data_IF_260500245465
#
_entry.id   IF_260500245465
#
_cell.length_a   1.000
_cell.length_b   1.000
_cell.length_c   1.000
_cell.angle_alpha   90.00
_cell.angle_beta   90.00
_cell.angle_gamma   90.00
#
_symmetry.space_group_name_H-M   'P 1'
#
loop_
_entity.id
_entity.type
_entity.pdbx_description
1 polymer ?
#
# COMPACT_ATOMS: atom_id res chain seq x y z
N UNK A 1 21.53 -16.70 6.58
CA UNK A 1 20.27 -15.72 6.13
C UNK A 1 19.11 -16.52 7.29
N UNK A 2 17.93 -15.29 7.93
CA UNK A 2 16.82 -16.36 8.58
C UNK A 2 15.43 -16.15 7.76
N UNK A 3 15.44 -17.60 7.63
CA UNK A 3 13.85 -18.02 6.87
C UNK A 3 13.09 -17.95 7.90
N UNK A 4 11.80 -18.58 7.02
CA UNK A 4 10.89 -18.79 7.70
C UNK A 4 10.15 -20.23 8.64
N UNK A 5 9.88 -20.39 9.92
CA UNK A 5 9.44 -21.49 10.05
C UNK A 5 8.17 -21.75 10.43
N UNK A 6 7.69 -22.80 9.47
CA UNK A 6 6.23 -22.96 9.47
C UNK A 6 5.61 -24.30 9.65
N UNK A 7 4.50 -24.89 9.55
CA UNK A 7 4.23 -26.14 9.33
C UNK A 7 4.33 -26.43 8.25
N UNK A 8 4.43 -27.93 7.84
CA UNK A 8 5.23 -28.86 6.46
C UNK A 8 4.20 -29.84 6.02
N UNK A 9 4.26 -30.15 4.92
CA UNK A 9 3.43 -31.46 4.42
C UNK A 9 3.91 -32.68 5.68
N UNK A 10 2.58 -33.67 5.46
CA UNK A 10 2.90 -35.12 6.21
C UNK A 10 3.23 -34.64 7.62
N UNK A 11 2.57 -33.80 8.50
CA UNK A 11 3.11 -33.68 10.00
C UNK A 11 4.13 -32.93 10.59
N UNK A 12 4.73 -32.07 9.30
CA UNK A 12 6.17 -31.63 9.85
C UNK A 12 6.74 -29.87 9.82
N UNK A 13 7.79 -30.14 10.17
CA UNK A 13 7.50 -28.66 10.81
C UNK A 13 9.24 -27.90 8.98
N UNK A 14 9.07 -26.81 8.68
CA UNK A 14 10.02 -26.38 8.08
C UNK A 14 10.39 -25.45 8.63
N UNK A 15 11.99 -25.07 8.47
CA UNK A 15 12.40 -23.76 8.87
C UNK A 15 13.68 -23.37 7.82
N UNK A 16 12.99 -23.71 6.37
CA UNK A 16 13.79 -23.04 5.18
C UNK A 16 12.63 -22.75 4.32
N UNK A 17 10.85 -22.40 4.73
CA UNK A 17 10.31 -21.52 3.70
C UNK A 17 10.80 -20.09 3.68
N UNK A 18 10.82 -20.07 2.10
CA UNK A 18 11.47 -18.78 1.58
C UNK A 18 10.30 -18.12 0.85
N UNK A 19 10.86 -17.00 -0.02
CA UNK A 19 10.41 -15.67 -1.04
C UNK A 19 8.99 -14.83 -0.52
N UNK A 20 8.67 -14.41 -1.25
CA UNK A 20 7.78 -12.85 -1.16
C UNK A 20 6.39 -14.29 -0.53
N UNK A 21 5.93 -15.07 -1.15
CA UNK A 21 5.09 -16.01 -0.70
C UNK A 21 4.87 -16.25 1.07
N UNK A 22 5.99 -16.29 1.23
CA UNK A 22 5.80 -16.46 2.61
C UNK A 22 5.48 -14.86 3.49
N UNK A 23 6.15 -14.09 2.76
CA UNK A 23 5.73 -12.59 3.73
C UNK A 23 4.10 -12.69 3.56
N UNK A 24 3.05 -12.84 2.78
CA UNK A 24 1.63 -13.16 2.16
C UNK A 24 1.22 -13.30 3.62
N UNK A 25 1.32 -14.29 4.02
CA UNK A 25 0.51 -14.96 5.37
C UNK A 25 1.10 -14.30 6.64
N UNK A 26 2.12 -13.67 6.30
CA UNK A 26 2.73 -13.12 8.04
C UNK A 26 1.31 -11.64 7.69
N UNK A 27 1.89 -10.79 7.08
CA UNK A 27 0.95 -10.05 6.15
C UNK A 27 -0.67 -10.56 7.31
N UNK A 28 -1.70 -11.13 6.73
CA UNK A 28 -2.16 -11.55 6.83
C UNK A 28 -2.53 -11.90 8.29
N UNK A 29 -1.84 -12.35 9.02
CA UNK A 29 -2.20 -12.38 9.77
C UNK A 29 -2.12 -11.20 11.20
N UNK A 30 -1.25 -10.41 10.61
CA UNK A 30 -1.45 -8.78 11.39
C UNK A 30 -2.56 -8.08 10.97
N UNK A 31 -2.92 -8.22 9.48
CA UNK A 31 -4.49 -8.12 9.74
C UNK A 31 -5.65 -8.67 10.18
N UNK A 32 -5.70 -10.21 10.70
CA UNK A 32 -6.65 -10.94 11.45
C UNK A 32 -6.33 -10.39 12.76
N UNK A 33 -4.94 -10.00 13.37
CA UNK A 33 -5.04 -9.22 14.98
C UNK A 33 -5.84 -7.55 14.65
N UNK A 34 -5.47 -6.72 13.75
CA UNK A 34 -6.18 -5.75 12.99
C UNK A 34 -7.71 -5.76 13.10
N UNK A 35 -8.24 -6.99 12.45
CA UNK A 35 -9.64 -6.72 12.21
C UNK A 35 -10.33 -7.69 13.73
N UNK A 36 -9.77 -8.24 14.49
CA UNK A 36 -9.89 -9.16 15.89
C UNK A 36 -9.90 -7.69 16.88
N UNK A 37 -9.10 -6.29 17.08
CA UNK A 37 -9.06 -5.63 17.62
C UNK A 37 -10.18 -4.46 17.26
N UNK A 38 -10.53 -4.31 15.80
CA UNK A 38 -11.39 -3.80 14.99
C UNK A 38 -12.38 -4.34 14.73
N UNK A 39 -13.54 -5.07 14.26
CA UNK A 39 -14.45 -5.77 13.26
C UNK A 39 -15.44 -4.85 12.23
N UNK A 40 -15.09 -3.45 12.42
CA UNK A 40 -15.97 -2.28 11.59
C UNK A 40 -15.02 -1.98 10.17
N UNK A 41 -14.03 -1.99 10.83
CA UNK A 41 -12.50 -1.99 9.92
C UNK A 41 -13.16 -2.09 8.20
N UNK A 42 -13.40 -1.57 7.24
CA UNK A 42 -13.09 -1.50 6.11
C UNK A 42 -12.44 -2.07 5.07
N UNK A 43 -12.13 -2.72 4.17
CA UNK A 43 -10.98 -3.41 3.56
C UNK A 43 -10.03 -1.81 3.25
N UNK A 44 -10.80 -0.73 2.95
CA UNK A 44 -9.72 0.73 2.70
C UNK A 44 -9.02 1.07 3.97
N UNK A 45 -9.80 0.97 4.79
CA UNK A 45 -9.47 1.55 6.19
C UNK A 45 -7.97 0.63 6.95
N UNK A 46 -8.43 -0.68 6.28
CA UNK A 46 -7.42 -1.72 6.55
C UNK A 46 -5.98 -1.31 5.73
N UNK A 47 -6.28 -0.94 4.35
CA UNK A 47 -4.77 -0.38 3.67
C UNK A 47 -4.72 0.98 4.42
N UNK A 48 -5.14 1.82 4.64
CA UNK A 48 -4.66 3.04 5.40
C UNK A 48 -3.90 2.82 6.52
N UNK A 49 -4.63 2.49 7.57
CA UNK A 49 -3.78 1.73 8.84
C UNK A 49 -2.40 1.14 8.17
N UNK A 50 -2.44 0.45 7.55
CA UNK A 50 -0.95 0.00 7.03
C UNK A 50 0.21 1.05 6.48
N UNK A 51 -0.65 2.06 5.69
CA UNK A 51 0.26 3.19 5.31
C UNK A 51 0.53 4.09 6.48
N UNK A 52 -0.45 4.38 7.65
CA UNK A 52 0.01 4.74 8.46
C UNK A 52 0.78 4.43 9.69
N UNK A 53 1.30 3.15 9.94
CA UNK A 53 1.76 2.54 10.66
C UNK A 53 3.21 1.83 10.23
N UNK A 54 3.07 1.83 8.98
CA UNK A 54 4.00 0.72 8.38
C UNK A 54 5.65 1.39 8.44
N UNK A 55 6.90 0.73 9.31
CA UNK A 55 7.80 1.36 9.38
C UNK A 55 9.04 0.97 8.34
N UNK A 56 9.59 2.21 7.83
CA UNK A 56 10.53 1.78 6.39
C UNK A 56 12.00 1.98 7.40
N UNK A 57 12.40 1.79 8.40
CA UNK A 57 13.86 1.44 8.97
C UNK A 57 14.25 0.25 8.87
N UNK A 58 15.55 -0.02 8.91
CA UNK A 58 16.00 -1.43 8.86
C UNK A 58 15.73 -2.01 7.55
N UNK A 59 15.52 -1.04 6.06
CA UNK A 59 15.18 -2.03 5.02
C UNK A 59 16.10 -1.07 4.06
N UNK A 60 16.82 -1.93 3.63
CA UNK A 60 17.97 -1.05 2.90
C UNK A 60 17.35 -1.37 1.26
N UNK A 61 16.91 0.02 0.65
CA UNK A 61 17.16 0.38 -0.73
C UNK A 61 17.41 1.61 -1.02
N UNK A 62 17.89 1.97 -2.68
CA UNK A 62 18.58 2.73 -2.97
C UNK A 62 17.22 3.61 -3.51
N UNK A 63 15.75 3.51 -3.59
CA UNK A 63 14.53 4.20 -4.46
C UNK A 63 14.01 4.52 -3.52
N UNK A 64 14.11 5.01 -2.23
CA UNK A 64 13.50 5.80 -0.77
C UNK A 64 13.96 6.99 -1.49
N UNK A 65 11.96 7.46 -1.17
CA UNK A 65 11.65 8.60 -2.24
C UNK A 65 10.75 9.35 -0.60
N UNK A 66 10.75 10.78 0.11
CA UNK A 66 9.51 10.99 0.50
C UNK A 66 8.32 11.71 -0.39
N UNK A 67 7.57 11.29 -0.07
CA UNK A 67 6.13 11.83 -0.79
C UNK A 67 5.59 13.04 -0.49
N UNK A 68 4.39 13.63 -1.07
CA UNK A 68 3.90 15.00 -0.68
C UNK A 68 3.37 15.04 0.63
N UNK A 69 3.21 13.67 1.47
CA UNK A 69 2.71 14.02 2.71
C UNK A 69 3.77 13.69 4.19
N UNK A 70 5.48 13.51 3.05
CA UNK A 70 5.80 13.26 4.37
C UNK A 70 6.52 11.66 4.65
N UNK A 71 6.47 10.66 3.85
CA UNK A 71 5.64 9.60 4.34
C UNK A 71 7.33 9.22 3.26
N UNK A 72 7.97 8.20 3.91
CA UNK A 72 8.89 7.15 3.06
C UNK A 72 8.43 6.24 2.59
N UNK A 73 8.33 6.11 0.87
CA UNK A 73 8.32 5.06 -0.06
C UNK A 73 9.28 4.94 -0.95
N UNK A 74 8.89 3.28 -0.65
CA UNK A 74 10.37 2.57 -1.88
C UNK A 74 9.10 1.43 -2.69
N UNK A 75 9.74 1.40 -4.31
CA UNK A 75 9.05 0.17 -5.08
C UNK A 75 9.52 -0.58 -4.52
N UNK A 76 10.30 -1.28 -3.71
CA UNK A 76 10.62 -2.49 -3.09
C UNK A 76 10.15 -2.47 -1.81
N UNK A 77 9.72 -2.13 -1.19
CA UNK A 77 9.17 -1.98 -0.02
C UNK A 77 7.47 -1.26 0.95
N UNK A 78 7.15 -0.35 -0.59
CA UNK A 78 5.85 0.41 0.14
C UNK A 78 6.61 1.24 1.06
N UNK A 79 5.33 1.35 2.04
CA UNK A 79 5.68 2.21 3.24
C UNK A 79 6.35 1.59 4.50
N UNK A 80 7.18 0.69 4.11
CA UNK A 80 8.07 -0.34 4.57
C UNK A 80 7.37 -1.77 5.47
N UNK A 81 7.74 -1.92 6.63
CA UNK A 81 7.77 -3.21 7.43
C UNK A 81 6.16 -3.04 8.25
N UNK A 82 5.42 -3.83 8.06
CA UNK A 82 4.35 -3.58 8.67
C UNK A 82 4.34 -3.85 10.62
N UNK A 83 4.19 -2.84 11.39
CA UNK A 83 3.79 -3.16 12.50
C UNK A 83 2.49 -3.34 13.36
N UNK A 84 2.63 -4.98 13.89
CA UNK A 84 1.60 -5.36 14.07
C UNK A 84 0.92 -4.94 15.30
N UNK A 85 1.91 -4.08 16.25
CA UNK A 85 1.44 -3.48 17.40
C UNK A 85 1.02 -2.38 17.31
N UNK A 86 1.56 -1.26 16.54
CA UNK A 86 1.10 0.14 15.63
C UNK A 86 -0.11 -0.15 15.18
N UNK A 87 -0.59 -1.60 14.54
CA UNK A 87 -1.77 -1.77 13.57
C UNK A 87 -2.63 -2.16 14.20
N UNK A 88 -2.78 -2.62 15.32
CA UNK A 88 -3.67 -2.71 16.25
C UNK A 88 -4.23 -1.99 17.32
N UNK A 89 -3.43 -0.82 17.57
CA UNK A 89 -3.29 0.18 18.54
C UNK A 89 -3.82 1.08 17.73
N UNK A 90 -3.91 1.51 16.42
CA UNK A 90 -4.46 2.59 15.73
C UNK A 90 -5.65 2.18 15.16
N UNK A 91 -5.94 0.77 14.77
CA UNK A 91 -7.27 0.17 14.53
C UNK A 91 -9.09 0.06 15.45
N UNK A 92 -8.05 0.06 17.08
CA UNK A 92 -9.00 0.34 18.03
C UNK A 92 -9.80 2.12 17.91
N UNK A 93 -8.80 2.96 17.69
CA UNK A 93 -9.61 4.16 17.76
C UNK A 93 -10.28 4.75 16.32
N UNK A 94 -9.52 3.62 15.16
CA UNK A 94 -9.84 4.27 13.93
C UNK A 94 -11.54 4.52 13.91
N UNK A 95 -11.18 5.94 12.92
CA UNK A 95 -12.38 6.24 12.31
C UNK A 95 -12.48 5.89 10.82
N UNK A 96 -13.44 5.02 10.72
CA UNK A 96 -14.04 4.67 8.70
C UNK A 96 -13.79 5.85 8.34
N UNK A 97 -13.08 5.75 7.09
CA UNK A 97 -12.33 6.38 5.83
C UNK A 97 -13.90 6.78 5.31
N UNK A 98 -13.93 8.37 4.93
CA UNK A 98 -15.15 8.60 3.88
C UNK A 98 -15.15 7.70 2.49
N UNK A 99 -16.72 7.39 1.53
CA UNK A 99 -16.92 7.18 0.60
C UNK A 99 -15.57 7.78 -0.26
N UNK A 100 -15.03 6.09 -1.21
CA UNK A 100 -14.55 6.19 -2.24
C UNK A 100 -14.88 7.12 -3.15
N UNK A 101 -13.74 8.52 -3.94
CA UNK A 101 -14.35 9.00 -5.24
C UNK A 101 -13.26 8.11 -5.71
N UNK A 102 -13.73 8.62 -7.57
CA UNK A 102 -12.90 8.03 -8.93
C UNK A 102 -13.36 9.21 -9.65
N UNK A 103 -12.04 10.07 -9.88
CA UNK A 103 -12.19 11.13 -10.47
C UNK A 103 -10.96 10.35 -11.89
N UNK A 104 -11.98 11.04 -13.05
CA UNK A 104 -11.67 10.22 -14.17
C UNK A 104 -11.28 11.49 -15.22
N UNK A 105 -10.18 11.78 -15.45
CA UNK A 105 -9.68 13.29 -16.47
C UNK A 105 -9.31 12.26 -17.74
N UNK A 106 -9.99 13.01 -18.67
CA UNK A 106 -9.63 12.60 -19.98
C UNK A 106 -8.34 13.64 -21.18
N UNK A 107 -7.57 13.11 -21.21
CA UNK A 107 -6.22 14.00 -21.97
C UNK A 107 -6.98 14.59 -22.99
N UNK A 108 -6.55 15.19 -23.11
CA UNK A 108 -7.12 16.36 -24.34
C UNK A 108 -6.00 16.43 -25.93
N UNK A 109 -5.26 15.82 -25.50
CA UNK A 109 -4.26 15.51 -26.57
C UNK A 109 -4.58 14.46 -27.38
N UNK A 110 -5.63 14.38 -28.21
CA UNK A 110 -6.33 13.44 -29.23
C UNK A 110 -4.89 13.39 -30.53
N UNK A 111 -3.87 13.98 -30.29
CA UNK A 111 -2.72 13.37 -31.28
C UNK A 111 -1.77 12.46 -30.70
N UNK A 112 -2.19 11.39 -31.73
CA UNK A 112 -1.65 9.40 -31.64
C UNK A 112 -0.47 10.27 -31.74
N UNK A 113 0.23 10.25 -30.59
CA UNK A 113 1.87 10.48 -30.44
C UNK A 113 2.12 9.10 -30.91
N UNK A 114 3.17 8.76 -31.65
CA UNK A 114 3.86 7.62 -31.84
C UNK A 114 5.02 6.93 -30.57
N UNK A 115 4.77 6.46 -30.28
CA UNK A 115 5.92 5.78 -29.19
C UNK A 115 6.93 5.36 -29.58
N UNK A 116 8.50 6.21 -29.77
CA UNK A 116 9.60 5.75 -30.32
C UNK A 116 9.93 4.90 -30.03
N UNK A 117 10.07 3.96 -31.05
CA UNK A 117 11.29 2.12 -30.12
C UNK A 117 12.18 2.87 -29.39
N UNK A 118 13.04 3.97 -29.72
CA UNK A 118 14.15 4.39 -29.02
C UNK A 118 13.59 5.81 -28.93
N UNK A 119 13.03 5.90 -27.36
CA UNK A 119 13.01 7.50 -26.88
C UNK A 119 12.57 7.59 -25.65
N UNK A 120 11.68 8.93 -25.28
CA UNK A 120 11.12 9.08 -23.63
C UNK A 120 9.78 10.07 -24.76
N UNK A 121 8.45 9.56 -24.15
CA UNK A 121 7.25 10.57 -24.76
C UNK A 121 6.69 11.04 -23.07
N UNK A 122 7.01 12.34 -22.86
CA UNK A 122 6.43 13.08 -21.49
C UNK A 122 5.16 13.64 -22.04
N UNK A 123 3.79 12.54 -21.24
CA UNK A 123 2.23 13.01 -22.02
C UNK A 123 2.13 14.28 -19.95
N UNK A 124 1.85 15.22 -20.35
CA UNK A 124 1.12 16.61 -19.04
C UNK A 124 -0.09 16.41 -19.08
N UNK A 125 -0.38 15.98 -18.17
CA UNK A 125 -2.05 16.12 -17.09
C UNK A 125 -2.44 17.21 -16.34
N UNK A 126 -3.36 17.94 -16.71
CA UNK A 126 -3.89 19.28 -15.57
C UNK A 126 -4.90 18.48 -14.97
N UNK A 127 -5.07 18.93 -14.04
CA UNK A 127 -6.46 17.78 -13.19
C UNK A 127 -6.48 18.91 -11.82
N UNK A 128 -7.98 19.51 -11.53
CA UNK A 128 -8.37 20.09 -10.04
C UNK A 128 -9.22 18.99 -9.28
N UNK A 129 -8.38 17.57 -9.55
CA UNK A 129 -9.43 16.73 -8.51
C UNK A 129 -10.95 16.85 -9.08
N UNK A 130 -11.44 16.54 -10.12
CA UNK A 130 -12.67 17.01 -10.14
C UNK A 130 -13.82 18.16 -9.68
N UNK A 131 -13.11 18.52 -8.93
CA UNK A 131 -13.55 19.93 -8.26
C UNK A 131 -15.06 20.09 -8.55
N UNK A 132 -15.83 21.04 -8.06
CA UNK A 132 -16.80 20.57 -8.05
C UNK A 132 -18.34 19.98 -8.31
N UNK A 133 -17.43 18.67 -8.89
CA UNK A 133 -18.15 17.48 -8.86
C UNK A 133 -18.29 16.61 -7.77
N UNK A 134 -19.50 15.51 -7.88
CA UNK A 134 -19.56 14.24 -6.81
C UNK A 134 -18.67 13.61 -6.12
N UNK A 135 -17.70 13.44 -7.59
CA UNK A 135 -16.40 12.49 -7.52
C UNK A 135 -15.21 13.42 -7.31
N UNK A 136 -15.37 14.66 -6.26
CA UNK A 136 -14.27 15.74 -6.43
C UNK A 136 -13.36 14.84 -5.67
N UNK A 137 -11.93 14.57 -5.47
CA UNK A 137 -10.64 13.57 -5.38
C UNK A 137 -9.95 15.25 -4.13
N UNK A 138 -9.86 15.05 -2.74
CA UNK A 138 -9.32 16.09 -2.21
C UNK A 138 -7.89 15.13 -1.52
N UNK A 139 -8.21 14.09 -1.42
CA UNK A 139 -6.96 13.28 -0.67
C UNK A 139 -6.46 11.44 -1.44
N UNK A 140 -5.45 11.77 -1.81
CA UNK A 140 -4.64 10.42 -2.48
C UNK A 140 -4.77 9.41 -0.81
N UNK A 141 -4.84 8.09 -1.83
CA UNK A 141 -5.18 6.81 -1.07
C UNK A 141 -3.17 6.50 -1.15
#
# INVERSE_FOLDING_TARGET
EKQIVTTDLRQSCTETHTGTSASAPLAAGIIALSLEANPSLTWRDMQHIVVETAKPHNLNADDWVINGVGKKVSHSFGFGLMDAAAMVSLSRNWTTVPDQHICEIRSQDHNSQQIPMNGRITVTLYTDGCEGTGNHVKYLE
#
